data_IF_272517779820
#
_entry.id   IF_272517779820
#
_cell.length_a   1.000
_cell.length_b   1.000
_cell.length_c   1.000
_cell.angle_alpha   90.00
_cell.angle_beta   90.00
_cell.angle_gamma   90.00
#
_symmetry.space_group_name_H-M   'P 1'
#
loop_
_entity.id
_entity.type
_entity.pdbx_description
1 polymer ?
#
# COMPACT_ATOMS: atom_id res chain seq x y z
N UNK A 1 -33.82 42.18 -28.52
CA UNK A 1 -32.89 42.60 -27.47
C UNK A 1 -31.60 41.82 -27.94
N UNK A 2 -30.83 43.13 -28.17
CA UNK A 2 -29.16 42.67 -28.96
C UNK A 2 -27.93 42.97 -27.37
N UNK A 3 -27.31 41.95 -27.29
CA UNK A 3 -25.72 42.24 -26.58
C UNK A 3 -25.08 41.50 -27.07
N UNK A 4 -23.72 42.11 -28.06
CA UNK A 4 -22.71 43.17 -27.24
C UNK A 4 -21.10 41.80 -26.52
N UNK A 5 -20.33 41.82 -26.81
CA UNK A 5 -19.74 42.57 -27.39
C UNK A 5 -17.94 41.92 -26.53
N UNK A 6 -16.98 41.15 -27.62
CA UNK A 6 -15.63 41.87 -28.01
C UNK A 6 -14.44 41.37 -27.17
N UNK A 7 -13.17 41.15 -27.49
CA UNK A 7 -12.45 39.65 -27.70
C UNK A 7 -11.41 39.86 -27.16
N UNK A 8 -10.33 38.93 -27.84
CA UNK A 8 -8.79 38.72 -27.65
C UNK A 8 -8.62 37.58 -26.14
N UNK A 9 -7.44 37.14 -26.55
CA UNK A 9 -5.95 37.49 -26.67
C UNK A 9 -4.96 36.58 -27.08
N UNK A 10 -4.74 37.01 -28.24
CA UNK A 10 -2.93 36.50 -28.94
C UNK A 10 -1.99 36.24 -27.54
N UNK A 11 -1.62 34.99 -27.71
CA UNK A 11 -0.39 35.05 -26.80
C UNK A 11 1.32 34.25 -27.93
N UNK A 12 1.79 35.10 -28.92
CA UNK A 12 2.82 35.06 -29.49
C UNK A 12 4.04 34.70 -28.70
N UNK A 13 5.17 34.04 -28.63
CA UNK A 13 7.14 34.24 -28.26
C UNK A 13 7.17 33.04 -27.50
N UNK A 14 8.26 32.70 -27.57
CA UNK A 14 9.49 33.17 -28.80
C UNK A 14 10.54 31.51 -28.57
N UNK A 15 11.09 31.07 -29.58
CA UNK A 15 11.97 31.36 -30.18
C UNK A 15 13.26 31.78 -29.56
N UNK A 16 13.88 31.04 -28.77
CA UNK A 16 15.53 31.21 -28.29
C UNK A 16 16.42 30.62 -29.35
N UNK A 17 17.24 31.17 -30.14
CA UNK A 17 18.30 30.44 -30.80
C UNK A 17 19.58 30.56 -30.45
N UNK A 18 20.08 29.83 -30.61
CA UNK A 18 21.96 29.92 -30.49
C UNK A 18 22.91 30.27 -29.23
N UNK A 19 23.83 29.56 -28.93
CA UNK A 19 25.08 30.28 -29.45
C UNK A 19 26.01 29.07 -28.91
N UNK A 20 27.17 28.47 -29.77
CA UNK A 20 28.37 28.80 -29.68
C UNK A 20 29.36 28.52 -28.80
N UNK A 21 30.31 27.94 -28.68
CA UNK A 21 31.53 27.87 -28.29
C UNK A 21 32.68 26.92 -27.61
N UNK A 22 33.21 26.05 -28.66
CA UNK A 22 34.27 25.91 -28.81
C UNK A 22 35.56 25.83 -27.50
N UNK A 23 35.74 24.88 -27.27
CA UNK A 23 37.57 25.05 -26.90
C UNK A 23 38.07 23.46 -26.29
N UNK A 24 38.81 22.33 -26.64
CA UNK A 24 40.08 22.51 -26.86
C UNK A 24 41.40 23.21 -26.27
N UNK A 25 41.94 22.86 -25.85
CA UNK A 25 42.75 21.66 -24.90
C UNK A 25 43.67 21.97 -23.63
N UNK A 26 44.85 21.18 -23.64
CA UNK A 26 45.08 20.17 -22.53
C UNK A 26 46.25 20.57 -21.39
N UNK A 27 46.53 19.90 -20.44
CA UNK A 27 47.53 19.63 -19.59
C UNK A 27 47.50 18.90 -18.19
N UNK A 28 47.76 18.11 -17.69
CA UNK A 28 48.90 17.11 -17.64
C UNK A 28 49.77 17.54 -16.46
N UNK A 29 49.71 16.58 -15.46
CA UNK A 29 50.33 16.20 -14.00
C UNK A 29 49.84 17.14 -12.76
N UNK A 30 49.48 15.89 -11.92
CA UNK A 30 50.60 16.11 -10.93
C UNK A 30 50.40 14.42 -10.65
N UNK A 31 51.23 13.41 -10.20
CA UNK A 31 51.14 12.49 -9.51
C UNK A 31 51.17 12.20 -8.11
N UNK A 32 50.83 12.27 -7.23
CA UNK A 32 51.39 11.41 -5.79
C UNK A 32 50.54 10.73 -5.51
N UNK A 33 51.28 9.52 -4.65
CA UNK A 33 50.43 8.59 -4.06
C UNK A 33 49.75 8.41 -2.72
N UNK A 34 48.50 7.59 -2.56
CA UNK A 34 48.10 7.36 -1.53
C UNK A 34 47.23 6.32 -1.81
N UNK A 35 47.83 4.88 -1.80
CA UNK A 35 46.36 3.69 -1.49
C UNK A 35 46.19 3.85 -0.35
N UNK A 36 45.46 5.02 -0.04
CA UNK A 36 44.51 4.84 1.27
C UNK A 36 43.65 3.94 0.93
N UNK A 37 43.20 2.69 1.20
CA UNK A 37 42.11 2.03 1.59
C UNK A 37 40.56 2.53 1.36
N UNK A 38 40.76 3.37 0.95
CA UNK A 38 38.54 4.01 0.69
C UNK A 38 37.80 2.80 1.39
N UNK A 39 38.01 2.62 2.77
CA UNK A 39 36.73 1.89 3.46
C UNK A 39 35.59 2.79 2.36
N UNK A 40 35.13 1.66 1.51
CA UNK A 40 33.44 1.93 1.14
C UNK A 40 33.05 2.63 2.08
N UNK A 41 32.35 3.47 1.47
CA UNK A 41 31.35 4.38 2.64
C UNK A 41 30.40 3.21 3.07
N UNK A 42 30.28 2.89 4.73
CA UNK A 42 29.69 2.44 4.87
C UNK A 42 27.90 3.05 4.92
N UNK A 43 27.28 2.69 3.71
CA UNK A 43 25.89 2.96 3.50
C UNK A 43 25.80 2.15 5.46
N UNK A 44 25.65 2.98 5.72
CA UNK A 44 24.67 3.13 7.47
C UNK A 44 23.41 2.26 6.49
N UNK A 45 23.58 1.18 6.27
CA UNK A 45 22.34 0.25 5.94
C UNK A 45 20.90 1.07 6.76
N UNK A 46 20.10 1.75 6.06
CA UNK A 46 19.09 1.70 6.29
C UNK A 46 18.46 0.74 5.76
N UNK A 47 18.40 -0.18 6.50
CA UNK A 47 17.67 -1.65 6.83
C UNK A 47 16.14 -0.36 6.50
N UNK A 48 15.88 0.13 5.15
CA UNK A 48 14.39 0.28 5.38
C UNK A 48 13.40 -0.48 6.00
N UNK A 49 12.84 0.10 6.99
CA UNK A 49 12.18 -0.60 7.20
C UNK A 49 10.65 -1.10 7.08
N UNK A 50 11.43 -2.30 6.84
CA UNK A 50 10.28 -3.73 6.16
C UNK A 50 9.24 -4.24 6.94
N UNK A 51 8.03 -3.57 6.67
CA UNK A 51 6.71 -4.60 7.54
C UNK A 51 6.49 -5.62 6.83
N UNK A 52 6.38 -6.64 7.27
CA UNK A 52 5.82 -8.04 6.82
C UNK A 52 4.39 -7.62 7.01
N UNK A 53 3.67 -7.50 6.13
CA UNK A 53 1.71 -7.64 6.04
C UNK A 53 1.70 -9.21 5.64
N UNK A 54 0.86 -9.38 6.61
CA UNK A 54 0.27 -10.36 6.15
C UNK A 54 -1.39 -9.95 6.20
N UNK A 55 -2.36 -10.77 5.13
CA UNK A 55 -3.43 -11.01 5.22
C UNK A 55 -4.26 -12.09 4.68
N UNK A 56 -5.43 -12.11 5.13
CA UNK A 56 -6.25 -13.30 4.97
C UNK A 56 -7.71 -12.26 4.80
N UNK A 57 -8.16 -13.10 3.51
CA UNK A 57 -9.51 -12.91 3.15
C UNK A 57 -10.58 -13.95 3.46
N UNK A 58 -11.82 -13.87 3.62
CA UNK A 58 -12.52 -14.66 3.96
C UNK A 58 -14.24 -14.63 3.81
N UNK A 59 -15.17 -15.66 3.23
CA UNK A 59 -16.28 -15.14 3.29
C UNK A 59 -17.44 -16.26 4.36
N UNK A 60 -17.90 -15.21 5.13
CA UNK A 60 -18.67 -15.60 6.23
C UNK A 60 -20.41 -15.58 5.83
N UNK A 61 -21.23 -16.84 6.58
CA UNK A 61 -22.11 -17.00 6.26
C UNK A 61 -23.04 -17.65 6.92
N UNK A 62 -23.94 -17.10 6.95
CA UNK A 62 -24.98 -16.99 8.53
C UNK A 62 -25.70 -18.73 7.91
N UNK A 63 -25.20 -19.05 6.74
CA UNK A 63 -26.00 -21.04 6.25
C UNK A 63 -25.17 -21.53 7.08
N UNK A 64 -26.05 -22.91 7.66
CA UNK A 64 -25.23 -23.43 8.82
C UNK A 64 -23.96 -24.78 7.24
N UNK A 65 -23.15 -24.20 7.75
CA UNK A 65 -21.72 -24.06 7.48
C UNK A 65 -20.54 -24.62 8.64
N UNK A 66 -19.80 -25.18 8.47
CA UNK A 66 -18.42 -25.04 9.24
C UNK A 66 -17.51 -24.09 8.87
N UNK A 67 -16.93 -23.52 9.86
CA UNK A 67 -15.72 -22.46 9.87
C UNK A 67 -14.43 -23.56 9.56
N UNK A 68 -13.98 -22.74 8.26
CA UNK A 68 -12.52 -23.44 8.01
C UNK A 68 -11.38 -23.55 9.12
N UNK A 69 -10.87 -24.72 8.99
CA UNK A 69 -10.18 -24.66 10.46
C UNK A 69 -8.90 -23.93 10.49
N UNK A 70 -8.80 -23.19 9.29
CA UNK A 70 -7.11 -21.66 9.42
C UNK A 70 -8.17 -21.00 9.72
N UNK A 71 -9.02 -20.85 10.03
CA UNK A 71 -9.71 -19.30 10.68
C UNK A 71 -10.41 -19.66 11.55
N UNK A 72 -10.29 -20.53 12.49
CA UNK A 72 -10.17 -20.74 14.04
C UNK A 72 -9.93 -20.21 15.25
N UNK A 73 -8.72 -19.02 14.39
CA UNK A 73 -8.52 -17.58 14.89
C UNK A 73 -9.50 -16.80 15.24
N UNK A 74 -10.24 -16.54 14.36
CA UNK A 74 -11.14 -15.44 13.74
C UNK A 74 -12.71 -16.31 14.36
N UNK A 75 -12.56 -17.72 14.60
CA UNK A 75 -14.23 -18.11 15.36
C UNK A 75 -15.04 -17.17 15.99
N UNK A 76 -14.57 -17.12 17.09
CA UNK A 76 -14.86 -16.00 18.26
C UNK A 76 -15.81 -14.48 17.48
N UNK A 77 -14.74 -13.88 16.40
CA UNK A 77 -14.96 -12.94 16.10
C UNK A 77 -16.64 -13.40 15.23
N UNK A 78 -16.50 -14.10 14.38
CA UNK A 78 -17.28 -14.72 13.23
C UNK A 78 -18.50 -15.08 13.78
N UNK A 79 -18.83 -15.79 14.46
CA UNK A 79 -19.70 -16.01 15.25
C UNK A 79 -20.59 -15.44 16.65
N UNK A 80 -19.34 -13.89 16.93
CA UNK A 80 -19.72 -12.97 17.77
C UNK A 80 -20.84 -12.33 16.75
N UNK A 81 -20.85 -11.71 15.34
CA UNK A 81 -21.30 -11.34 14.23
C UNK A 81 -22.61 -11.91 13.78
N UNK A 82 -22.78 -13.13 13.82
CA UNK A 82 -24.15 -13.58 14.14
C UNK A 82 -23.83 -14.60 12.67
N UNK A 83 -22.71 -14.97 12.48
CA UNK A 83 -22.13 -16.14 11.35
C UNK A 83 -21.80 -17.26 11.93
N UNK A 84 -22.44 -18.36 11.36
CA UNK A 84 -21.98 -19.81 11.68
C UNK A 84 -21.00 -20.78 10.89
N UNK A 85 -20.82 -20.21 9.64
CA UNK A 85 -19.81 -20.91 8.67
C UNK A 85 -18.73 -19.64 7.88
N UNK A 86 -17.58 -20.41 7.78
CA UNK A 86 -16.96 -19.29 7.14
C UNK A 86 -15.97 -19.89 6.34
N UNK A 87 -15.05 -19.64 4.91
CA UNK A 87 -14.38 -20.12 4.24
C UNK A 87 -13.54 -19.28 3.82
N UNK A 88 -12.33 -19.86 3.28
CA UNK A 88 -10.92 -18.79 3.44
C UNK A 88 -10.82 -18.51 1.89
N UNK A 89 -11.25 -17.38 1.11
CA UNK A 89 -11.70 -17.21 0.08
C UNK A 89 -9.62 -16.74 -0.76
N UNK A 90 -9.00 -15.91 -0.07
CA UNK A 90 -7.49 -15.65 -0.52
C UNK A 90 -6.52 -15.45 0.66
N UNK A 91 -5.24 -16.09 0.60
CA UNK A 91 -4.04 -15.34 1.51
C UNK A 91 -3.32 -14.44 0.96
N UNK A 92 -2.29 -13.69 1.37
CA UNK A 92 -1.58 -12.87 0.98
C UNK A 92 -0.17 -12.66 2.02
N UNK A 93 0.64 -12.05 1.41
CA UNK A 93 1.66 -11.69 2.53
C UNK A 93 2.91 -10.85 1.95
N UNK A 94 3.42 -9.78 1.86
CA UNK A 94 4.27 -8.72 1.60
C UNK A 94 4.87 -8.26 2.74
N UNK A 95 6.16 -8.27 1.87
CA UNK A 95 7.13 -7.34 2.81
C UNK A 95 7.69 -6.26 2.24
N UNK A 96 6.85 -5.00 2.67
CA UNK A 96 6.51 -3.60 2.13
C UNK A 96 7.21 -3.02 2.85
N UNK A 97 7.93 -1.95 2.10
CA UNK A 97 8.63 -0.37 3.32
C UNK A 97 7.74 0.42 3.68
N UNK A 98 7.72 1.13 4.69
CA UNK A 98 6.94 2.20 5.70
C UNK A 98 6.89 3.13 4.28
N UNK A 99 5.39 3.81 4.11
CA UNK A 99 4.79 4.12 3.25
C UNK A 99 4.29 3.86 1.93
N UNK A 100 5.20 2.52 1.42
CA UNK A 100 4.86 2.14 0.30
C UNK A 100 3.57 0.89 0.52
N UNK A 101 2.43 0.91 -0.90
CA UNK A 101 1.16 0.35 -0.76
C UNK A 101 1.79 -1.01 -1.43
N UNK A 102 0.95 -2.15 -0.56
CA UNK A 102 1.26 -3.41 -1.19
C UNK A 102 -0.44 -3.53 -1.32
N UNK A 103 -0.50 -4.29 -2.74
CA UNK A 103 -2.54 -4.87 -3.23
C UNK A 103 -2.63 -6.12 -3.73
N UNK A 104 -3.49 -6.60 -2.67
CA UNK A 104 -3.66 -8.40 -2.29
C UNK A 104 -4.87 -8.20 -3.31
N UNK A 105 -5.22 -9.22 -3.50
CA UNK A 105 -6.46 -9.29 -3.86
C UNK A 105 -7.10 -10.93 -2.81
N UNK A 106 -8.66 -10.52 -2.43
CA UNK A 106 -9.76 -10.74 -1.39
C UNK A 106 -10.34 -11.77 -1.95
N UNK A 107 -10.64 -12.13 -3.57
CA UNK A 107 -11.33 -13.23 -3.72
C UNK A 107 -12.71 -12.21 -4.16
N UNK A 108 -13.99 -12.78 -4.20
CA UNK A 108 -15.17 -12.36 -4.74
C UNK A 108 -15.24 -11.29 -5.43
N UNK A 109 -14.24 -10.53 -6.18
CA UNK A 109 -14.36 -9.17 -6.91
C UNK A 109 -13.49 -8.23 -5.94
N UNK A 110 -13.07 -8.45 -5.42
CA UNK A 110 -12.33 -7.42 -4.06
C UNK A 110 -11.11 -7.36 -3.96
N UNK A 111 -10.72 -6.23 -3.83
CA UNK A 111 -9.14 -5.89 -3.96
C UNK A 111 -8.53 -5.16 -2.38
N UNK A 112 -7.75 -5.86 -2.07
CA UNK A 112 -7.35 -4.36 -0.67
C UNK A 112 -5.47 -4.06 -0.86
N UNK A 113 -5.76 -2.75 -1.06
CA UNK A 113 -4.76 -2.20 -0.83
C UNK A 113 -4.30 -1.68 0.66
N UNK A 114 -3.16 -2.08 0.80
CA UNK A 114 -2.65 -1.90 2.65
C UNK A 114 -1.25 -1.17 2.31
N UNK A 115 -1.60 -0.15 3.41
CA UNK A 115 -0.03 1.23 3.32
C UNK A 115 0.40 1.29 4.53
N UNK A 116 1.53 0.71 5.19
CA UNK A 116 1.47 1.12 6.36
C UNK A 116 2.30 2.65 6.52
N UNK A 117 1.68 3.07 7.80
CA UNK A 117 1.76 4.47 8.20
C UNK A 117 2.89 4.82 8.43
N UNK A 118 2.92 4.08 10.15
CA UNK A 118 3.97 4.17 11.27
C UNK A 118 4.39 2.91 12.01
N UNK A 119 5.11 3.17 12.73
CA UNK A 119 5.11 1.51 13.96
C UNK A 119 5.85 2.61 14.98
N UNK A 120 5.22 2.84 15.47
CA UNK A 120 5.65 3.38 16.72
C UNK A 120 5.23 2.78 17.94
N UNK A 121 6.39 2.24 18.57
CA UNK A 121 6.15 1.90 20.54
C UNK A 121 5.15 0.86 20.24
N UNK A 122 5.58 -0.61 19.29
CA UNK A 122 4.94 -1.71 19.13
C UNK A 122 3.66 -1.38 18.39
N UNK A 123 3.04 -0.32 18.19
CA UNK A 123 1.75 -0.29 17.61
C UNK A 123 2.48 -0.01 16.09
N UNK A 124 1.57 -0.40 15.38
CA UNK A 124 1.61 -0.43 13.97
C UNK A 124 -0.13 0.54 13.55
N UNK A 125 0.51 1.46 12.50
CA UNK A 125 -1.12 2.32 11.80
C UNK A 125 -0.58 1.74 10.48
N UNK A 126 -2.01 0.98 9.82
CA UNK A 126 -2.29 0.69 8.24
C UNK A 126 -3.37 1.38 7.55
N UNK A 127 -2.98 2.08 6.54
CA UNK A 127 -4.36 2.45 5.65
C UNK A 127 -4.47 1.81 4.61
N UNK A 128 -5.84 1.01 5.26
CA UNK A 128 -6.26 -0.26 4.90
C UNK A 128 -7.35 -0.33 3.14
N UNK A 129 -7.53 0.39 2.24
CA UNK A 129 -8.41 0.66 0.87
C UNK A 129 -8.51 -0.57 0.47
N UNK A 130 -10.41 -0.84 0.36
CA UNK A 130 -10.80 -2.06 0.07
C UNK A 130 -11.43 -1.69 -1.25
N UNK A 131 -11.22 -2.11 -2.52
CA UNK A 131 -12.21 -1.41 -3.73
C UNK A 131 -13.24 -3.08 -4.26
N UNK A 132 -13.95 -3.02 -4.26
CA UNK A 132 -14.96 -4.35 -4.16
C UNK A 132 -16.19 -3.91 -5.67
N UNK A 133 -17.28 -4.79 -5.96
CA UNK A 133 -17.87 -4.59 -7.07
C UNK A 133 -18.97 -3.37 -6.59
N UNK A 134 -18.85 -3.27 -5.49
CA UNK A 134 -20.54 -2.26 -4.92
C UNK A 134 -19.58 -1.00 -4.60
N UNK A 135 -19.19 -0.57 -3.66
CA UNK A 135 -18.52 0.49 -3.24
C UNK A 135 -16.51 -0.19 -2.77
N UNK A 136 -15.87 0.95 -2.63
CA UNK A 136 -14.55 1.38 -2.08
C UNK A 136 -14.95 1.99 -0.51
N UNK A 137 -13.69 1.16 -0.22
CA UNK A 137 -13.76 1.90 1.86
C UNK A 137 -12.40 2.09 2.11
N UNK A 138 -11.86 3.30 2.36
CA UNK A 138 -10.78 3.62 3.13
C UNK A 138 -10.36 3.49 4.46
N UNK A 139 -9.81 2.93 5.27
CA UNK A 139 -10.04 3.04 6.67
C UNK A 139 -8.30 2.75 7.00
N UNK A 140 -8.17 4.33 8.20
CA UNK A 140 -7.16 3.56 8.83
C UNK A 140 -6.76 3.04 9.86
N UNK A 141 -6.19 2.30 10.41
CA UNK A 141 -6.10 1.25 11.68
C UNK A 141 -4.90 1.16 12.56
N UNK A 142 -5.08 1.65 13.68
CA UNK A 142 -4.04 1.50 14.66
C UNK A 142 -3.99 0.10 15.34
N UNK A 143 -3.50 -0.81 15.49
CA UNK A 143 -2.84 -2.19 16.32
C UNK A 143 -1.37 -2.40 17.18
N UNK A 144 -1.68 -3.37 17.56
CA UNK A 144 -0.38 -3.29 18.45
C UNK A 144 -0.09 -4.54 16.95
N UNK A 145 1.82 -4.41 17.40
CA UNK A 145 2.57 -5.64 15.76
C UNK A 145 2.08 -6.75 16.65
N UNK A 146 1.81 -7.45 15.08
CA UNK A 146 1.59 -9.20 15.42
C UNK A 146 -0.14 -9.46 15.29
N UNK A 147 -1.05 -8.35 16.28
CA UNK A 147 -2.45 -8.63 15.91
C UNK A 147 -3.64 -8.58 15.14
N UNK A 148 -4.04 -8.93 14.30
CA UNK A 148 -5.22 -9.01 13.59
C UNK A 148 -6.01 -8.19 13.76
N UNK A 149 -6.18 -7.14 12.74
CA UNK A 149 -7.13 -6.38 12.70
C UNK A 149 -8.57 -7.01 11.59
N UNK A 150 -9.35 -7.14 11.71
CA UNK A 150 -10.47 -7.62 11.14
C UNK A 150 -11.25 -6.57 10.54
N UNK A 151 -11.86 -6.38 9.75
CA UNK A 151 -12.90 -5.62 8.70
C UNK A 151 -14.12 -6.41 8.17
N UNK A 152 -14.79 -6.04 7.85
CA UNK A 152 -15.91 -6.71 6.91
C UNK A 152 -17.32 -5.80 6.10
N UNK A 153 -17.41 -6.35 5.09
CA UNK A 153 -18.31 -5.85 4.13
C UNK A 153 -19.03 -6.66 3.89
N UNK A 154 -20.59 -6.27 3.99
CA UNK A 154 -21.85 -7.08 4.05
C UNK A 154 -21.71 -7.51 2.24
N UNK A 155 -22.62 -8.64 2.00
CA UNK A 155 -22.64 -8.57 0.39
C UNK A 155 -24.00 -9.08 0.58
N UNK A 156 -24.92 -8.91 -0.45
CA UNK A 156 -26.36 -8.47 -1.09
C UNK A 156 -27.07 -9.45 -0.37
N UNK A 157 -26.45 -10.71 -0.74
CA UNK A 157 -27.11 -12.24 -0.26
C UNK A 157 -27.15 -12.25 0.91
N UNK A 158 -26.77 -11.68 2.32
CA UNK A 158 -26.55 -11.88 3.76
C UNK A 158 -25.79 -12.46 4.43
N UNK A 159 -24.42 -12.92 3.18
CA UNK A 159 -22.96 -13.22 3.54
C UNK A 159 -22.27 -11.73 3.80
N UNK A 160 -20.69 -12.26 4.09
CA UNK A 160 -19.95 -11.56 4.35
C UNK A 160 -18.84 -11.47 3.94
N UNK A 161 -17.54 -10.16 3.26
CA UNK A 161 -16.57 -10.62 3.16
C UNK A 161 -16.16 -9.85 4.21
N UNK A 162 -14.60 -10.95 4.74
CA UNK A 162 -13.80 -10.51 5.47
C UNK A 162 -12.64 -10.38 5.50
N UNK A 163 -11.84 -8.72 5.87
CA UNK A 163 -10.25 -9.01 5.51
C UNK A 163 -9.72 -9.10 7.48
N UNK A 164 -9.05 -10.01 7.08
CA UNK A 164 -7.56 -9.97 8.60
C UNK A 164 -6.19 -9.72 7.66
N UNK A 165 -6.10 -8.79 8.67
CA UNK A 165 -4.20 -7.73 7.99
C UNK A 165 -3.94 -7.79 9.95
N UNK A 166 -2.12 -8.05 9.34
CA UNK A 166 -1.54 -7.94 10.35
C UNK A 166 0.07 -7.16 9.79
N UNK A 167 0.63 -6.48 10.57
CA UNK A 167 1.76 -6.43 10.39
C UNK A 167 2.92 -6.49 11.34
N UNK A 168 4.03 -6.95 11.18
CA UNK A 168 4.96 -7.27 12.38
C UNK A 168 6.51 -6.91 11.15
#
# INVERSE_FOLDING_TARGET
>A
MTKATTPRRTFIRRSIRGALLTALAPLLAFAFATPGIAAPPRESGMLADKMELRMISFRATTKNKDIDGSLKAFEKDIKRRGFTGASTLNRGSASVKMKEAATFKMGAGFTATIKPLSEEKGRVTLEVSVKGPGAGSSTKLSFDKGKYQLLSWKLSDGDAVFLAVTGK
#
